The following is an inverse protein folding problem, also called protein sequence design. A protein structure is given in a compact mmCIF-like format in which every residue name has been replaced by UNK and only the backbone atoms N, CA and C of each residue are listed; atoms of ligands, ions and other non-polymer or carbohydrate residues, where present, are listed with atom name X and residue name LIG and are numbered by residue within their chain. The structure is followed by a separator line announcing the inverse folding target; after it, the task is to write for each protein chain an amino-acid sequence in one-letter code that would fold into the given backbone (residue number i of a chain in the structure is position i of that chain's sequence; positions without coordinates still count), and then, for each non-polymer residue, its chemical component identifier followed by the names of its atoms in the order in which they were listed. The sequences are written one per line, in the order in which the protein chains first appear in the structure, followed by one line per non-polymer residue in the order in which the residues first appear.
data_IF_202248598354
#
_entry.id   IF_202248598354
#
_cell.length_a   1.000
_cell.length_b   1.000
_cell.length_c   1.000
_cell.angle_alpha   90.00
_cell.angle_beta   90.00
_cell.angle_gamma   90.00
#
_symmetry.space_group_name_H-M   'P 1'
#
loop_
_entity.id
_entity.type
_entity.pdbx_description
1 polymer ?
#
# COMPACT_ATOMS: atom_id res chain seq x y z
N UNK A 1 -15.73 22.49 10.23
CA UNK A 1 -16.58 22.39 11.58
C UNK A 1 -16.46 23.04 12.38
N UNK A 2 -17.29 24.11 12.54
CA UNK A 2 -17.35 25.27 13.47
C UNK A 2 -16.45 25.24 15.00
N UNK A 3 -16.35 24.07 15.87
CA UNK A 3 -16.11 23.27 16.97
C UNK A 3 -15.96 22.05 17.23
N UNK A 4 -16.51 21.02 15.97
CA UNK A 4 -17.17 19.66 16.34
C UNK A 4 -16.31 19.00 14.90
N UNK A 5 -16.05 17.86 15.72
CA UNK A 5 -15.91 17.03 14.66
C UNK A 5 -16.68 15.82 14.72
N UNK A 6 -16.81 14.39 13.54
CA UNK A 6 -17.66 13.35 13.21
C UNK A 6 -16.79 12.20 13.90
N UNK A 7 -17.69 11.43 15.07
CA UNK A 7 -16.70 10.25 15.97
C UNK A 7 -15.77 9.55 15.24
N UNK A 8 -15.98 9.25 13.79
CA UNK A 8 -14.82 8.59 12.79
C UNK A 8 -13.51 9.40 12.97
N UNK A 9 -13.97 10.62 12.78
CA UNK A 9 -12.37 11.37 13.01
C UNK A 9 -11.99 11.45 14.15
N UNK A 10 -12.66 11.30 15.21
CA UNK A 10 -12.18 11.70 16.97
C UNK A 10 -11.96 10.42 17.21
N UNK A 11 -11.98 9.26 16.74
CA UNK A 11 -11.12 8.11 17.02
C UNK A 11 -10.59 7.70 16.30
N UNK A 12 -10.44 8.13 15.12
CA UNK A 12 -9.55 6.96 13.84
C UNK A 12 -7.94 7.19 14.42
N UNK A 13 -7.48 7.66 15.03
CA UNK A 13 -6.63 8.23 15.57
C UNK A 13 -5.82 6.43 16.15
N UNK A 14 -6.51 5.88 17.18
CA UNK A 14 -6.27 4.31 17.30
C UNK A 14 -5.88 3.33 16.16
N UNK A 15 -6.51 3.51 15.08
CA UNK A 15 -6.11 2.57 13.66
C UNK A 15 -4.99 3.04 13.60
N UNK A 16 -4.44 4.27 13.50
CA UNK A 16 -2.82 4.78 12.94
C UNK A 16 -1.58 3.51 13.53
N UNK A 17 -2.31 2.93 14.40
CA UNK A 17 -1.45 2.52 15.52
C UNK A 17 -1.20 1.00 15.12
N UNK A 18 -2.07 0.37 14.23
CA UNK A 18 -2.58 -1.29 14.35
C UNK A 18 -2.57 -1.42 12.51
N UNK A 19 -1.91 -2.56 12.48
CA UNK A 19 -1.80 -3.04 10.78
C UNK A 19 -1.36 -2.47 9.75
N UNK A 20 -0.24 -1.53 10.47
CA UNK A 20 0.73 -0.40 9.50
C UNK A 20 1.35 -1.40 8.46
N UNK A 21 1.44 -1.33 7.43
CA UNK A 21 2.80 -1.57 6.52
C UNK A 21 3.76 -0.67 6.82
N UNK A 22 4.28 -1.13 7.13
CA UNK A 22 6.18 -0.45 7.53
C UNK A 22 7.56 -1.23 7.02
N UNK A 23 7.25 -2.25 6.15
CA UNK A 23 7.93 -2.97 5.23
C UNK A 23 7.35 -2.89 4.31
N UNK A 24 8.56 -3.10 2.52
CA UNK A 24 7.93 -3.57 1.18
C UNK A 24 7.61 -5.35 1.60
N UNK A 25 6.61 -5.82 1.19
CA UNK A 25 6.51 -7.06 1.09
C UNK A 25 6.63 -7.59 -0.52
N UNK A 26 7.51 -9.16 -0.78
CA UNK A 26 7.34 -9.57 -1.94
C UNK A 26 6.56 -11.32 -2.08
N UNK A 27 5.55 -11.61 -2.65
CA UNK A 27 5.18 -13.11 -3.23
C UNK A 27 6.06 -13.58 -3.52
N UNK A 28 6.72 -14.90 -2.30
CA UNK A 28 7.41 -15.80 -2.65
C UNK A 28 6.92 -17.23 -2.27
N UNK A 29 7.03 -18.18 -3.11
CA UNK A 29 6.08 -19.32 -2.38
C UNK A 29 4.87 -19.51 -2.02
N UNK A 30 4.33 -18.56 -2.51
CA UNK A 30 2.57 -17.96 -2.06
C UNK A 30 2.36 -17.50 -1.00
N UNK A 31 3.55 -16.96 -0.50
CA UNK A 31 3.48 -16.42 0.53
C UNK A 31 3.95 -14.89 0.82
N UNK A 32 3.32 -14.10 1.74
CA UNK A 32 4.22 -12.39 1.85
C UNK A 32 5.50 -12.19 2.24
N UNK A 33 6.70 -12.00 1.55
CA UNK A 33 7.78 -12.32 2.76
C UNK A 33 8.85 -10.63 2.73
N UNK A 34 8.84 -10.18 4.14
CA UNK A 34 9.59 -9.05 3.92
C UNK A 34 10.22 -9.14 3.49
N UNK A 35 11.37 -7.72 2.24
CA UNK A 35 11.95 -7.82 1.36
C UNK A 35 12.46 -6.08 1.70
N UNK A 36 13.62 -5.87 1.59
CA UNK A 36 14.30 -4.71 1.03
C UNK A 36 13.92 -3.85 0.13
N UNK A 37 13.55 -2.22 -0.18
CA UNK A 37 13.33 -1.59 -0.96
C UNK A 37 13.89 -2.09 -2.36
N UNK A 38 15.41 -2.69 -2.26
CA UNK A 38 16.28 -2.58 -3.78
C UNK A 38 15.25 -3.78 -4.60
N UNK A 39 14.82 -5.05 -3.54
CA UNK A 39 14.04 -5.89 -3.89
C UNK A 39 12.99 -6.10 -4.50
N UNK A 40 12.04 -4.89 -3.47
CA UNK A 40 11.03 -4.34 -4.00
C UNK A 40 10.42 -3.99 -5.64
N UNK A 41 11.43 -3.06 -5.51
CA UNK A 41 11.58 -2.21 -6.80
C UNK A 41 12.05 -2.81 -7.75
N UNK A 42 13.24 -3.93 -7.86
CA UNK A 42 13.16 -5.29 -8.89
C UNK A 42 12.19 -5.57 -8.80
N UNK A 43 11.15 -6.38 -8.20
CA UNK A 43 9.96 -7.18 -8.48
C UNK A 43 9.25 -6.45 -9.13
N UNK A 44 8.72 -5.49 -8.60
CA UNK A 44 8.07 -4.21 -9.45
C UNK A 44 8.32 -4.04 -10.95
N UNK A 45 9.46 -4.18 -11.48
CA UNK A 45 10.34 -3.96 -13.20
C UNK A 45 10.05 -5.29 -13.49
N UNK A 46 10.30 -6.66 -12.84
CA UNK A 46 10.39 -7.59 -13.78
C UNK A 46 8.66 -7.84 -13.80
N UNK A 47 8.01 -7.76 -12.62
CA UNK A 47 6.44 -7.85 -12.73
C UNK A 47 5.90 -7.31 -14.26
N UNK A 48 6.73 -5.51 -14.50
CA UNK A 48 6.07 -4.75 -15.40
C UNK A 48 6.73 -5.16 -16.47
N UNK A 49 7.87 -5.99 -16.64
CA UNK A 49 8.83 -5.67 -17.89
C UNK A 49 8.56 -6.79 -19.21
N UNK A 50 8.06 -6.18 -20.67
CA UNK A 50 7.68 -6.20 -21.31
C UNK A 50 5.95 -5.93 -21.37
N UNK A 51 5.44 -5.90 -20.38
CA UNK A 51 3.96 -5.18 -20.30
C UNK A 51 3.63 -3.96 -21.48
N UNK A 52 2.73 -3.83 -22.18
CA UNK A 52 2.34 -2.86 -23.04
C UNK A 52 1.72 -1.85 -22.17
N UNK A 53 1.64 -0.51 -22.81
CA UNK A 53 1.41 0.24 -21.68
C UNK A 53 -0.42 0.33 -21.72
N UNK A 54 -1.05 0.02 -22.77
CA UNK A 54 -2.57 -0.38 -22.85
C UNK A 54 -2.72 -0.85 -21.88
N UNK A 55 -2.06 -2.35 -21.44
CA UNK A 55 -2.42 -3.14 -20.44
C UNK A 55 -2.35 -3.28 -18.87
N UNK A 56 -1.40 -1.65 -18.68
CA UNK A 56 -1.33 -1.41 -17.41
C UNK A 56 -2.67 -0.58 -16.90
N UNK A 57 -2.88 -0.70 -15.77
CA UNK A 57 -4.06 0.33 -15.23
C UNK A 57 -3.53 0.70 -13.75
N UNK A 58 -3.94 1.80 -13.17
CA UNK A 58 -3.91 2.32 -11.55
C UNK A 58 -5.40 2.44 -10.96
N UNK A 59 -5.91 1.97 -10.28
CA UNK A 59 -6.68 2.57 -8.83
C UNK A 59 -5.86 2.91 -8.02
N UNK A 60 -6.63 4.11 -7.99
CA UNK A 60 -6.02 5.18 -6.88
C UNK A 60 -7.07 4.97 -5.87
N UNK A 61 -6.41 5.05 -4.43
CA UNK A 61 -7.17 4.60 -3.11
C UNK A 61 -7.47 6.08 -2.36
N UNK A 62 -8.43 6.04 -1.88
CA UNK A 62 -9.23 7.48 -1.05
C UNK A 62 -8.08 7.33 0.10
N UNK A 63 -7.52 8.75 0.26
CA UNK A 63 -6.79 9.05 1.76
C UNK A 63 -7.96 9.88 2.73
N UNK A 64 -8.49 9.24 3.95
CA UNK A 64 -9.45 9.11 4.89
C UNK A 64 -8.83 10.11 6.03
#
# INVERSE_FOLDING_TARGET
NEEWISDKTRYACDGLKKRRLDKPYVRIDGKLQPVDWPEAFEAIRKGLDGVKGDEIAAIAGDQA
#
